data_IF_199222284536
#
_entry.id   IF_199222284536
#
_cell.length_a   1.000
_cell.length_b   1.000
_cell.length_c   1.000
_cell.angle_alpha   90.00
_cell.angle_beta   90.00
_cell.angle_gamma   90.00
#
_symmetry.space_group_name_H-M   'P 1'
#
loop_
_entity.id
_entity.type
_entity.pdbx_description
1 polymer ?
#
# COMPACT_ATOMS: atom_id res chain seq x y z
N UNK A 1 1.22 10.17 -5.42
CA UNK A 1 1.54 9.36 -4.97
C UNK A 1 0.33 8.51 -5.27
N UNK A 2 -0.48 7.37 -5.02
CA UNK A 2 -0.90 6.68 -5.93
C UNK A 2 -2.36 7.03 -5.05
N UNK A 3 -3.67 6.88 -5.08
CA UNK A 3 -5.05 6.91 -4.22
C UNK A 3 -4.29 5.80 -3.67
N UNK A 4 -4.71 5.72 -2.30
CA UNK A 4 -4.60 4.61 -0.90
C UNK A 4 -4.44 4.67 0.31
N UNK A 5 -4.67 3.72 0.92
CA UNK A 5 -4.39 4.04 2.62
C UNK A 5 -2.78 4.13 2.75
N UNK A 6 -1.75 4.64 3.15
CA UNK A 6 -0.45 4.55 3.63
C UNK A 6 -0.25 4.70 5.14
N UNK A 7 0.90 4.09 5.50
CA UNK A 7 1.30 4.25 7.18
C UNK A 7 2.33 4.51 6.95
N UNK A 8 2.90 5.62 7.99
CA UNK A 8 4.53 5.39 8.35
C UNK A 8 4.83 4.92 9.45
N UNK A 9 6.22 4.21 8.95
CA UNK A 9 6.23 2.70 10.23
C UNK A 9 7.87 3.41 10.18
N UNK A 10 8.67 3.20 11.32
CA UNK A 10 10.37 3.33 11.01
C UNK A 10 11.16 4.29 10.11
N UNK A 11 10.49 5.12 10.21
CA UNK A 11 10.41 6.89 9.74
C UNK A 11 10.75 6.01 7.79
N UNK A 12 9.86 5.13 7.48
CA UNK A 12 9.43 5.06 5.85
C UNK A 12 8.15 4.60 5.64
N UNK A 13 7.50 5.71 4.84
CA UNK A 13 6.00 5.13 4.41
C UNK A 13 6.05 4.05 3.10
N UNK A 14 4.76 3.07 4.09
CA UNK A 14 4.54 2.04 2.95
C UNK A 14 3.27 1.86 2.72
N UNK A 15 2.74 1.59 1.59
CA UNK A 15 1.29 1.10 1.58
C UNK A 15 0.67 0.13 2.15
N UNK A 16 -0.46 0.57 2.52
CA UNK A 16 -1.49 -0.26 3.75
C UNK A 16 -2.43 -1.27 2.76
N UNK A 17 -2.58 -2.33 3.38
CA UNK A 17 -3.91 -3.10 2.95
C UNK A 17 -4.14 -3.79 4.33
N UNK A 18 -5.45 -3.33 5.21
CA UNK A 18 -6.37 -3.68 5.62
C UNK A 18 -6.57 -4.94 5.85
N UNK A 19 -6.63 -5.92 6.70
CA UNK A 19 -7.90 -7.10 6.73
C UNK A 19 -7.85 -7.38 8.23
N UNK A 20 -7.94 -6.49 9.04
CA UNK A 20 -8.78 -6.24 10.25
C UNK A 20 -9.04 -5.22 11.54
N UNK A 21 -9.53 -5.12 12.02
CA UNK A 21 -9.55 -3.79 12.99
C UNK A 21 -7.93 -3.28 13.59
N UNK A 22 -7.49 -3.66 14.19
CA UNK A 22 -6.09 -3.80 14.69
C UNK A 22 -4.98 -4.46 13.62
N UNK A 23 -4.91 -5.37 12.91
CA UNK A 23 -3.93 -5.69 11.77
C UNK A 23 -3.43 -5.20 10.74
N UNK A 24 -2.49 -4.40 10.60
CA UNK A 24 -2.42 -3.26 9.43
C UNK A 24 -1.12 -4.35 8.87
N UNK A 25 -1.43 -4.32 7.25
CA UNK A 25 -0.12 -5.00 6.40
C UNK A 25 0.30 -4.01 5.75
N UNK A 26 1.97 -4.08 6.10
CA UNK A 26 2.38 -2.84 5.43
C UNK A 26 3.18 -3.74 4.00
N UNK A 27 3.23 -3.29 3.17
CA UNK A 27 3.75 -3.32 1.88
C UNK A 27 4.98 -2.93 1.68
N UNK A 28 5.89 -3.02 0.82
CA UNK A 28 7.06 -2.67 0.49
C UNK A 28 7.36 -3.75 -1.28
N UNK A 29 8.28 -2.92 -1.77
CA UNK A 29 9.11 -3.88 -3.36
C UNK A 29 10.57 -3.22 -2.73
N UNK A 30 10.45 -3.14 -1.65
CA UNK A 30 12.09 -3.05 -1.13
C UNK A 30 12.52 -4.62 -0.37
N UNK A 31 13.84 -4.46 -1.08
CA UNK A 31 13.89 -6.22 -0.71
C UNK A 31 14.91 -5.75 0.96
N UNK A 32 15.55 -5.03 1.02
CA UNK A 32 16.29 -4.60 2.02
C UNK A 32 15.63 -4.30 3.04
N UNK A 33 13.92 -4.37 3.00
CA UNK A 33 12.92 -4.71 4.44
C UNK A 33 12.88 -5.99 4.24
N UNK A 34 13.52 -6.70 4.27
CA UNK A 34 13.97 -8.12 5.25
C UNK A 34 14.23 -7.90 6.17
N UNK A 35 15.38 -6.66 6.59
CA UNK A 35 16.54 -6.92 7.09
C UNK A 35 15.79 -6.04 8.45
N UNK A 36 13.89 -5.64 8.57
CA UNK A 36 13.10 -5.20 9.37
C UNK A 36 11.66 -5.73 9.48
N UNK A 37 12.30 -7.17 9.57
CA UNK A 37 11.28 -8.12 9.95
C UNK A 37 10.11 -8.39 8.57
N UNK A 38 10.32 -7.89 7.19
CA UNK A 38 9.14 -8.03 6.21
C UNK A 38 9.42 -9.64 5.51
N UNK A 39 8.50 -10.27 5.21
CA UNK A 39 8.57 -11.57 4.30
C UNK A 39 8.26 -11.44 2.97
N UNK A 40 8.77 -11.95 1.82
CA UNK A 40 8.60 -12.06 0.56
C UNK A 40 7.39 -12.55 0.42
N UNK A 41 6.57 -11.83 -0.66
CA UNK A 41 5.15 -12.21 -0.67
C UNK A 41 5.20 -13.44 -1.71
N UNK A 42 4.58 -14.58 -1.34
CA UNK A 42 4.20 -15.75 -2.67
C UNK A 42 3.11 -15.80 -3.01
N UNK A 43 2.69 -15.43 -3.94
CA UNK A 43 1.75 -15.36 -4.83
C UNK A 43 1.40 -17.22 -4.72
N UNK A 44 -0.21 -16.84 -4.59
CA UNK A 44 -0.54 -18.60 -5.48
C UNK A 44 -0.43 -19.14 -6.12
N UNK A 45 -0.71 -20.17 -6.35
CA UNK A 45 0.07 -21.36 -7.41
C UNK A 45 -0.51 -21.24 -8.57
N UNK A 46 -1.86 -20.54 -8.71
CA UNK A 46 -2.78 -20.36 -9.88
C UNK A 46 -2.74 -19.52 -11.19
N UNK A 47 -1.72 -18.18 -10.66
CA UNK A 47 -1.24 -17.26 -11.24
C UNK A 47 -0.84 -17.60 -12.44
N UNK A 48 -1.12 -17.41 -13.48
CA UNK A 48 -0.24 -18.21 -14.80
C UNK A 48 1.69 -17.55 -15.01
N UNK A 49 1.88 -16.12 -14.48
CA UNK A 49 2.77 -15.27 -15.17
C UNK A 49 3.52 -14.98 -13.75
N UNK A 50 3.53 -15.82 -12.30
CA UNK A 50 4.00 -15.69 -11.30
C UNK A 50 4.99 -14.60 -10.81
N UNK A 51 6.49 -15.31 -12.10
CA UNK A 51 7.56 -14.49 -11.70
C UNK A 51 7.86 -13.13 -12.58
N UNK A 52 7.18 -12.41 -14.03
CA UNK A 52 6.40 -10.98 -13.78
C UNK A 52 5.61 -10.84 -13.04
N UNK A 53 4.68 -10.82 -11.87
CA UNK A 53 4.48 -10.40 -10.68
C UNK A 53 5.59 -9.49 -10.04
N UNK A 54 5.36 -8.46 -9.39
CA UNK A 54 6.00 -7.17 -8.51
C UNK A 54 6.24 -8.26 -7.45
N UNK A 55 7.88 -8.04 -6.94
CA UNK A 55 8.38 -8.68 -5.72
C UNK A 55 7.80 -7.84 -4.40
N UNK A 56 7.25 -7.95 -4.03
CA UNK A 56 6.56 -7.86 -2.55
C UNK A 56 6.78 -8.26 -1.38
N UNK A 57 7.34 -7.04 -0.20
CA UNK A 57 7.59 -7.71 0.98
C UNK A 57 6.61 -7.59 1.98
N UNK A 58 6.66 -8.32 3.09
CA UNK A 58 4.85 -7.91 3.72
C UNK A 58 5.19 -8.42 4.81
N UNK A 59 5.23 -7.36 6.02
CA UNK A 59 5.04 -7.19 7.25
C UNK A 59 3.42 -7.13 7.99
N UNK A 60 3.12 -7.30 9.17
CA UNK A 60 1.86 -7.57 10.03
C UNK A 60 2.13 -6.93 11.21
N UNK A 61 1.76 -5.18 11.39
CA UNK A 61 1.79 -4.78 12.71
C UNK A 61 0.17 -4.43 13.16
N UNK A 62 0.48 -4.17 14.32
CA UNK A 62 -0.69 -4.00 15.13
C UNK A 62 -0.64 -2.41 14.89
N UNK A 63 -2.50 -1.56 14.69
CA UNK A 63 -2.27 -0.36 14.27
C UNK A 63 -1.58 0.72 15.14
N UNK A 64 -1.85 0.31 17.06
CA UNK A 64 -1.02 1.05 17.44
C UNK A 64 0.83 1.38 17.22
N UNK A 65 1.18 0.31 16.58
CA UNK A 65 2.68 0.60 16.24
C UNK A 65 2.91 1.68 15.05
N UNK A 66 2.32 1.71 14.30
CA UNK A 66 2.13 3.02 13.76
C UNK A 66 2.58 4.13 14.23
N UNK A 67 3.55 5.11 13.42
CA UNK A 67 4.00 6.74 13.77
C UNK A 67 2.55 7.28 13.09
N UNK A 68 2.26 6.79 11.97
CA UNK A 68 0.93 7.69 11.37
C UNK A 68 0.22 6.43 10.40
N UNK A 69 -1.36 6.87 10.37
CA UNK A 69 -2.11 6.04 9.15
C UNK A 69 -2.78 7.18 8.71
N UNK A 70 -2.93 7.02 7.15
CA UNK A 70 -3.35 7.95 6.46
C UNK A 70 -4.00 7.82 4.96
N UNK A 71 -5.07 8.25 4.79
CA UNK A 71 -5.63 7.66 3.20
C UNK A 71 -4.85 8.96 2.19
N UNK A 72 -4.41 8.76 1.40
CA UNK A 72 -4.78 9.69 0.32
C UNK A 72 -5.61 9.29 -0.73
N UNK A 73 -6.51 10.56 -1.36
CA UNK A 73 -7.76 11.18 -1.90
C UNK A 73 -7.91 11.83 -3.10
N UNK A 74 -8.13 12.08 -3.79
CA UNK A 74 -7.72 13.23 -5.01
C UNK A 74 -9.06 13.62 -5.26
N UNK A 75 -9.44 14.53 -4.39
CA UNK A 75 -10.93 15.40 -4.50
C UNK A 75 -10.77 16.79 -5.53
N UNK A 76 -11.45 16.94 -6.74
CA UNK A 76 -11.69 18.50 -7.46
C UNK A 76 -12.65 19.24 -6.77
N UNK A 77 -12.39 20.73 -6.34
CA UNK A 77 -14.28 21.70 -6.39
C UNK A 77 -13.95 22.23 -7.87
N UNK A 78 -15.52 22.02 -8.36
CA UNK A 78 -15.73 22.66 -9.05
C UNK A 78 -17.39 23.61 -9.21
N UNK A 79 -17.38 24.71 -9.42
CA UNK A 79 -18.53 25.71 -8.92
C UNK A 79 -19.13 25.18 -7.75
N UNK A 80 -18.74 24.85 -6.44
CA UNK A 80 -19.06 25.06 -5.33
C UNK A 80 -19.23 22.81 -5.22
N UNK A 81 -19.10 22.27 -6.15
CA UNK A 81 -18.94 20.64 -6.01
C UNK A 81 -18.05 20.22 -6.08
N UNK A 82 -17.98 19.12 -4.63
CA UNK A 82 -17.03 18.02 -4.46
C UNK A 82 -17.01 17.01 -5.87
N UNK A 83 -16.09 16.65 -6.37
CA UNK A 83 -15.61 15.57 -6.92
C UNK A 83 -14.91 14.45 -6.74
N UNK A 84 -14.84 13.10 -6.81
CA UNK A 84 -13.60 12.34 -6.41
C UNK A 84 -13.26 11.83 -8.17
N UNK A 85 -11.85 12.32 -7.97
CA UNK A 85 -11.06 12.33 -9.03
C UNK A 85 -10.43 10.57 -9.50
N UNK A 86 -10.98 9.99 -10.38
CA UNK A 86 -10.18 8.92 -11.26
C UNK A 86 -8.95 9.38 -12.15
N UNK A 87 -7.74 8.92 -12.24
CA UNK A 87 -6.96 9.01 -13.12
C UNK A 87 -6.80 7.57 -13.68
N UNK A 88 -7.49 7.68 -15.09
CA UNK A 88 -6.87 6.54 -15.91
C UNK A 88 -6.00 6.95 -16.56
N UNK A 89 -4.48 5.71 -16.47
CA UNK A 89 -3.69 5.36 -17.52
C UNK A 89 -4.03 6.02 -18.91
N UNK A 90 -3.87 6.96 -19.39
CA UNK A 90 -4.14 6.81 -20.65
C UNK A 90 -2.56 6.46 -21.21
N UNK A 91 -2.51 4.79 -21.90
CA UNK A 91 -0.92 4.79 -22.20
C UNK A 91 -0.60 6.15 -23.67
N UNK A 92 0.34 6.68 -23.39
CA UNK A 92 0.85 7.27 -24.31
C UNK A 92 1.95 6.44 -24.64
#
# INVERSE_FOLDING_TARGET
MEKGTFARYMNKTFRVSIRGDDCIRLISEDQADVNNGFKKHIYPSYYKDRDRLPKLYIKEVKKADLDELYEVDYKAKYNGTIFNLHFNEANT
#
